data_IF_854953696415
#
_entry.id   IF_854953696415
#
_cell.length_a   1.000
_cell.length_b   1.000
_cell.length_c   1.000
_cell.angle_alpha   90.00
_cell.angle_beta   90.00
_cell.angle_gamma   90.00
#
_symmetry.space_group_name_H-M   'P 1'
#
loop_
_entity.id
_entity.type
_entity.pdbx_description
1 polymer ?
#
# COMPACT_ATOMS: atom_id res chain seq x y z
N UNK A 1 2.40 -2.14 1.07
CA UNK A 1 0.85 -2.36 1.00
C UNK A 1 0.76 -2.88 2.32
N UNK A 2 -0.07 -2.36 3.02
CA UNK A 2 -1.02 -2.48 4.37
C UNK A 2 -1.95 -3.15 4.50
N UNK A 3 -2.30 -4.29 5.06
CA UNK A 3 -3.01 -4.88 5.00
C UNK A 3 -3.78 -5.72 6.55
N UNK A 4 -4.65 -6.06 6.92
CA UNK A 4 -4.98 -6.11 8.37
C UNK A 4 -4.59 -7.84 8.28
N UNK A 5 -4.24 -8.00 9.32
CA UNK A 5 -4.41 -9.47 9.59
C UNK A 5 -4.85 -11.03 9.57
N UNK A 6 -6.55 -10.01 9.74
CA UNK A 6 -7.67 -11.30 9.84
C UNK A 6 -8.06 -10.79 8.47
N UNK A 7 -8.80 -11.72 8.28
CA UNK A 7 -9.63 -12.14 6.85
C UNK A 7 -10.24 -10.32 7.03
N UNK A 8 -10.61 -9.55 5.78
CA UNK A 8 -12.04 -8.58 5.51
C UNK A 8 -11.75 -8.28 4.11
N UNK A 9 -12.65 -8.48 3.64
CA UNK A 9 -13.10 -7.56 2.24
C UNK A 9 -13.22 -6.69 2.28
N UNK A 10 -13.73 -5.96 3.08
CA UNK A 10 -14.54 -4.57 2.95
C UNK A 10 -14.02 -3.79 4.38
N UNK A 11 -12.98 -2.70 4.04
CA UNK A 11 -12.85 -1.45 4.85
C UNK A 11 -13.72 -1.28 5.65
N UNK A 12 -14.69 -0.73 5.35
CA UNK A 12 -16.14 -0.47 6.21
C UNK A 12 -16.39 -1.27 7.55
N UNK A 13 -15.94 -2.57 7.38
CA UNK A 13 -15.89 -3.59 8.83
C UNK A 13 -14.77 -3.04 9.71
N UNK A 14 -14.21 -1.99 9.46
CA UNK A 14 -12.95 -1.78 10.51
C UNK A 14 -13.33 -1.08 12.06
N UNK A 15 -12.41 -1.98 12.76
CA UNK A 15 -13.26 -1.42 14.13
C UNK A 15 -12.43 0.01 14.81
N UNK A 16 -12.53 0.76 15.38
CA UNK A 16 -12.37 1.66 16.04
C UNK A 16 -10.53 1.39 16.57
N UNK A 17 -10.31 0.45 16.79
CA UNK A 17 -9.09 0.11 17.60
C UNK A 17 -8.05 0.00 16.16
N UNK A 18 -8.34 -1.36 15.17
CA UNK A 18 -7.36 -1.62 13.90
C UNK A 18 -7.61 0.03 13.49
N UNK A 19 -8.40 0.48 13.21
CA UNK A 19 -8.18 2.14 12.85
C UNK A 19 -7.37 2.94 13.62
N UNK A 20 -6.93 3.29 14.78
CA UNK A 20 -6.24 3.37 15.48
C UNK A 20 -4.76 2.86 15.44
N UNK A 21 -4.31 1.36 15.54
CA UNK A 21 -3.02 1.09 14.46
C UNK A 21 -2.99 1.53 13.18
N UNK A 22 -4.23 1.16 12.71
CA UNK A 22 -3.20 1.85 11.00
C UNK A 22 -2.91 2.75 10.85
N UNK A 23 -3.61 4.05 11.96
CA UNK A 23 -3.38 5.17 12.05
C UNK A 23 -1.41 5.10 12.20
N UNK A 24 -1.13 4.44 13.80
CA UNK A 24 -0.11 4.57 14.20
C UNK A 24 0.93 3.43 12.57
N UNK A 25 0.77 2.99 12.19
CA UNK A 25 1.66 1.91 10.72
C UNK A 25 1.47 3.11 9.55
N UNK A 26 0.36 3.54 9.20
CA UNK A 26 0.41 4.95 8.43
C UNK A 26 1.70 5.71 8.79
N UNK A 27 1.71 6.20 9.96
CA UNK A 27 2.99 7.66 10.36
C UNK A 27 4.37 6.70 9.97
N UNK A 28 4.22 5.55 11.09
CA UNK A 28 5.66 5.03 10.59
C UNK A 28 5.88 4.56 9.56
N UNK A 29 5.25 4.14 8.39
CA UNK A 29 5.53 3.65 7.26
C UNK A 29 6.08 4.82 6.62
N UNK A 30 5.33 5.89 6.53
CA UNK A 30 5.81 7.16 5.68
C UNK A 30 7.17 7.98 6.50
N UNK A 31 7.58 7.81 7.68
CA UNK A 31 8.50 8.29 8.14
C UNK A 31 9.74 7.55 7.44
N UNK A 32 9.40 6.11 7.57
CA UNK A 32 10.46 5.14 6.67
C UNK A 32 10.80 5.57 5.18
N UNK A 33 9.48 5.38 4.95
CA UNK A 33 9.55 6.14 3.61
C UNK A 33 10.41 7.64 3.14
N UNK A 34 10.25 8.49 3.76
CA UNK A 34 10.91 9.82 3.81
C UNK A 34 12.16 9.70 3.48
N UNK A 35 12.82 8.75 5.54
CA UNK A 35 14.04 8.59 5.76
C UNK A 35 15.17 7.43 4.17
N UNK A 36 13.91 6.87 3.77
CA UNK A 36 14.49 5.82 2.34
C UNK A 36 14.70 7.04 1.20
N UNK A 37 13.83 7.63 0.95
CA UNK A 37 13.68 8.63 -0.27
C UNK A 37 13.99 9.75 -0.62
N UNK A 38 14.24 10.52 0.70
CA UNK A 38 14.77 11.84 1.02
C UNK A 38 13.16 12.57 0.43
N UNK A 39 11.76 12.35 1.37
CA UNK A 39 11.09 13.78 0.77
C UNK A 39 9.97 13.39 -0.18
N UNK A 40 9.82 11.91 -1.34
CA UNK A 40 9.22 12.23 -2.17
C UNK A 40 7.73 12.32 -2.36
N UNK A 41 7.06 12.79 -3.12
CA UNK A 41 5.89 12.88 -3.10
C UNK A 41 5.25 11.18 -2.94
N UNK A 42 3.66 11.10 -2.37
CA UNK A 42 3.31 10.10 -3.06
C UNK A 42 2.18 9.98 -3.06
N UNK A 43 1.00 8.90 -3.51
CA UNK A 43 -0.52 8.76 -3.39
C UNK A 43 -0.54 7.79 -2.38
N UNK A 44 -1.74 7.12 -2.25
CA UNK A 44 -2.05 5.93 -1.44
C UNK A 44 -3.66 5.59 -2.10
N UNK A 45 -3.64 4.36 -2.10
CA UNK A 45 -5.28 3.98 -2.81
C UNK A 45 -5.57 3.17 -1.75
N UNK A 46 -6.85 3.31 -1.23
CA UNK A 46 -7.72 2.11 -0.55
C UNK A 46 -8.18 1.12 -1.52
N UNK A 47 -7.94 0.03 -1.64
CA UNK A 47 -8.65 -1.15 -2.30
C UNK A 47 -9.92 -1.80 -1.20
N UNK A 48 -11.18 -1.90 -1.22
CA UNK A 48 -11.70 -2.10 -0.71
C UNK A 48 -12.97 -3.22 -2.22
N UNK A 49 -13.79 -4.17 -0.99
CA UNK A 49 -15.42 -4.74 -1.48
C UNK A 49 -15.99 -3.66 -1.86
N UNK A 50 -16.43 -3.67 -3.30
CA UNK A 50 -17.47 -2.83 -4.24
C UNK A 50 -18.92 -2.81 -3.41
N UNK A 51 -19.48 -1.86 -2.91
CA UNK A 51 -20.69 -1.77 -2.33
C UNK A 51 -21.51 -2.55 -2.46
N UNK A 52 -22.26 -3.35 -3.82
CA UNK A 52 -22.69 -4.10 -4.25
C UNK A 52 -22.21 -5.01 -5.03
N UNK A 53 -21.45 -5.66 -4.39
CA UNK A 53 -20.68 -6.49 -5.38
C UNK A 53 -21.14 -7.76 -4.56
N UNK A 54 -21.11 -9.09 -5.23
CA UNK A 54 -21.57 -10.12 -5.23
C UNK A 54 -20.96 -11.00 -3.67
N UNK A 55 -21.64 -12.08 -2.97
CA UNK A 55 -20.91 -12.20 -1.93
C UNK A 55 -19.91 -13.09 -1.65
N UNK A 56 -19.78 -13.81 -3.00
CA UNK A 56 -18.63 -14.53 -3.19
C UNK A 56 -17.45 -13.91 -3.24
N UNK A 57 -17.41 -12.89 -3.42
CA UNK A 57 -16.36 -11.51 -2.92
C UNK A 57 -15.90 -11.56 -1.76
N UNK A 58 -16.52 -12.03 -0.53
CA UNK A 58 -16.48 -11.49 0.55
C UNK A 58 -14.96 -13.30 1.23
N UNK A 59 -14.77 -14.18 0.65
CA UNK A 59 -14.16 -14.78 1.15
C UNK A 59 -12.84 -14.53 0.07
N UNK A 60 -13.31 -14.25 -0.96
CA UNK A 60 -11.54 -13.95 -1.94
C UNK A 60 -11.15 -12.73 -2.09
N UNK A 61 -11.46 -11.41 -1.92
CA UNK A 61 -11.54 -10.09 -1.64
C UNK A 61 -10.46 -10.05 -0.40
N UNK A 62 -9.83 -8.72 0.01
CA UNK A 62 -9.06 -9.01 1.13
C UNK A 62 -8.76 -7.34 0.76
N UNK A 63 -9.29 -6.48 2.18
CA UNK A 63 -8.90 -5.19 1.64
C UNK A 63 -7.48 -4.66 2.15
N UNK A 64 -6.65 -3.47 1.36
CA UNK A 64 -5.53 -3.20 1.63
C UNK A 64 -5.07 -2.26 1.38
N UNK A 65 -4.64 -1.32 1.93
CA UNK A 65 -3.71 0.10 1.50
C UNK A 65 -2.85 -0.15 0.80
N UNK A 66 -2.40 0.48 -0.82
CA UNK A 66 -1.34 0.34 -1.40
C UNK A 66 -0.98 2.19 -1.52
N UNK A 67 0.85 2.14 -0.97
CA UNK A 67 1.43 3.53 -1.15
C UNK A 67 2.09 3.21 -2.46
N UNK A 68 2.28 4.24 -3.07
CA UNK A 68 2.87 4.43 -4.53
C UNK A 68 4.12 5.86 -4.67
N UNK A 69 4.92 5.88 -3.33
CA UNK A 69 6.14 6.72 -3.89
C UNK A 69 6.57 6.85 -5.16
N UNK A 70 6.41 8.34 -5.79
CA UNK A 70 6.52 8.76 -7.10
C UNK A 70 8.21 9.21 -7.20
N UNK A 71 8.98 7.42 -7.80
CA UNK A 71 10.45 7.52 -8.12
C UNK A 71 10.56 8.04 -9.49
N UNK A 72 9.50 7.73 -10.47
CA UNK A 72 10.02 7.97 -11.91
C UNK A 72 9.26 8.60 -12.51
N UNK A 73 9.15 8.73 -13.72
CA UNK A 73 8.01 9.34 -14.51
C UNK A 73 7.18 8.27 -15.28
N UNK A 74 6.38 7.82 -15.63
CA UNK A 74 6.65 6.69 -16.71
C UNK A 74 6.53 7.28 -18.18
N UNK A 75 6.99 6.62 -18.90
CA UNK A 75 7.48 6.51 -20.33
C UNK A 75 7.00 5.90 -20.93
N UNK A 76 6.83 6.22 -22.39
CA UNK A 76 6.24 6.09 -23.68
C UNK A 76 5.99 4.47 -23.76
N UNK A 77 6.35 3.20 -23.19
CA UNK A 77 6.18 2.17 -22.76
C UNK A 77 5.27 1.88 -21.78
N UNK A 78 5.43 2.29 -20.80
CA UNK A 78 4.67 1.98 -19.45
C UNK A 78 3.12 3.16 -20.13
N UNK A 79 3.24 3.93 -20.74
CA UNK A 79 1.70 4.76 -20.94
C UNK A 79 0.87 3.63 -22.49
N UNK A 80 1.97 3.11 -23.27
CA UNK A 80 1.65 2.62 -24.62
C UNK A 80 1.06 0.84 -24.38
N UNK A 81 1.78 0.36 -23.11
CA UNK A 81 1.38 -1.23 -23.14
C UNK A 81 0.53 -1.41 -21.75
N UNK A 82 0.13 -0.18 -20.68
CA UNK A 82 -0.39 -0.42 -19.45
C UNK A 82 0.68 -1.39 -18.77
N UNK A 83 1.91 -1.81 -18.91
CA UNK A 83 2.79 -2.25 -17.84
C UNK A 83 3.34 -1.32 -16.94
N UNK A 84 3.81 -1.49 -15.88
CA UNK A 84 4.63 -1.01 -14.93
C UNK A 84 6.31 -1.62 -15.28
N UNK A 85 7.12 -1.30 -15.38
CA UNK A 85 8.87 -1.05 -15.08
C UNK A 85 9.21 -0.88 -13.96
N UNK A 86 9.31 -1.90 -12.83
CA UNK A 86 10.17 -2.00 -11.63
C UNK A 86 11.96 -1.78 -11.59
N UNK A 87 12.25 -1.35 -11.34
CA UNK A 87 13.68 -1.22 -11.08
C UNK A 87 14.36 -1.82 -10.23
N UNK A 88 13.96 -1.52 -8.87
CA UNK A 88 13.96 -1.80 -7.20
C UNK A 88 13.34 -3.25 -6.94
N UNK A 89 13.65 -4.59 -6.68
CA UNK A 89 13.32 -5.34 -6.16
C UNK A 89 12.17 -5.42 -4.92
N UNK A 90 11.29 -6.27 -4.80
CA UNK A 90 10.61 -6.01 -3.33
C UNK A 90 11.62 -6.15 -1.93
N UNK A 91 12.60 -7.55 -2.26
CA UNK A 91 13.58 -7.64 -1.33
C UNK A 91 14.46 -6.80 -0.91
N UNK A 92 14.75 -5.99 -2.06
CA UNK A 92 15.49 -5.00 -1.57
C UNK A 92 14.67 -3.68 -0.78
N UNK A 93 13.62 -3.63 -1.06
CA UNK A 93 12.54 -2.77 -0.81
C UNK A 93 12.31 -2.81 0.63
N UNK A 94 12.11 -3.97 0.86
CA UNK A 94 11.89 -4.24 1.92
C UNK A 94 13.08 -4.06 3.13
N UNK A 95 14.33 -4.64 2.60
CA UNK A 95 15.36 -4.50 3.54
C UNK A 95 15.87 -2.81 3.84
N UNK A 96 16.04 -2.27 3.10
CA UNK A 96 15.52 -1.15 3.42
C UNK A 96 14.98 0.12 4.10
N UNK A 97 13.54 -0.25 3.92
CA UNK A 97 12.70 0.42 4.56
C UNK A 97 12.85 -0.64 6.30
N UNK A 98 13.35 -1.56 6.69
CA UNK A 98 13.65 -2.35 7.49
C UNK A 98 14.98 -1.45 8.39
N UNK A 99 15.47 -1.51 7.63
CA UNK A 99 17.23 -1.02 8.25
C UNK A 99 17.47 0.54 8.54
N UNK A 100 15.84 0.77 8.71
CA UNK A 100 15.94 2.58 9.16
C UNK A 100 16.18 2.49 10.57
N UNK A 101 16.92 2.71 11.11
CA UNK A 101 17.42 3.14 12.65
C UNK A 101 16.16 4.51 12.72
N UNK A 102 15.89 4.27 13.77
CA UNK A 102 14.87 4.99 14.70
C UNK A 102 15.97 6.24 15.78
#
# INVERSE_FOLDING_TARGET
>A
HILPIHHRADFLAITAEELTDLAGLMQHTMARLDAVLGGVQYNYFLHSKPHHADESLEKSYHWHLEICPRTSIPTGFELGSGLSVNTISPELAARKLRDVEW
#
